data_IF_897443271317
#
_entry.id   IF_897443271317
#
_cell.length_a   1.000
_cell.length_b   1.000
_cell.length_c   1.000
_cell.angle_alpha   90.00
_cell.angle_beta   90.00
_cell.angle_gamma   90.00
#
_symmetry.space_group_name_H-M   'P 1'
#
loop_
_entity.id
_entity.type
_entity.pdbx_description
1 polymer ?
#
# COMPACT_ATOMS: atom_id res chain seq x y z
N UNK A 1 32.20 -16.24 -35.48
CA UNK A 1 31.25 -15.51 -34.57
C UNK A 1 29.98 -15.98 -34.68
N UNK A 2 29.31 -16.10 -36.08
CA UNK A 2 28.02 -16.70 -35.92
C UNK A 2 27.39 -17.42 -35.34
N UNK A 3 27.75 -18.64 -35.42
CA UNK A 3 27.65 -19.28 -34.48
C UNK A 3 27.53 -19.89 -33.08
N UNK A 4 28.40 -19.08 -32.34
CA UNK A 4 28.00 -18.59 -31.07
C UNK A 4 26.77 -17.72 -30.58
N UNK A 5 26.21 -17.52 -31.78
CA UNK A 5 25.30 -16.23 -31.51
C UNK A 5 23.73 -17.17 -31.69
N UNK A 6 24.08 -18.04 -32.95
CA UNK A 6 22.80 -19.06 -32.89
C UNK A 6 22.55 -19.84 -31.59
N UNK A 7 23.60 -20.50 -30.84
CA UNK A 7 23.39 -21.21 -29.51
C UNK A 7 22.99 -20.29 -28.49
N UNK A 8 23.36 -19.15 -28.44
CA UNK A 8 22.66 -17.79 -27.50
C UNK A 8 21.57 -18.10 -27.81
N UNK A 9 20.67 -18.11 -28.83
CA UNK A 9 19.46 -17.70 -29.35
C UNK A 9 18.42 -19.18 -29.43
N UNK A 10 19.21 -20.17 -29.36
CA UNK A 10 17.95 -21.85 -28.72
C UNK A 10 18.70 -22.25 -27.76
N UNK A 11 19.46 -22.07 -26.82
CA UNK A 11 19.93 -22.45 -25.61
C UNK A 11 18.39 -22.69 -24.47
N UNK A 12 17.78 -23.97 -24.63
CA UNK A 12 16.55 -23.65 -22.77
C UNK A 12 17.42 -23.12 -22.15
N UNK A 13 18.60 -23.70 -21.72
CA UNK A 13 19.19 -22.76 -20.72
C UNK A 13 19.15 -21.40 -20.58
N UNK A 14 19.12 -20.49 -21.55
CA UNK A 14 19.11 -19.31 -21.20
C UNK A 14 17.61 -18.63 -21.70
N UNK A 15 16.43 -19.07 -22.20
CA UNK A 15 15.55 -18.88 -22.39
C UNK A 15 14.44 -19.41 -21.26
N UNK A 16 14.89 -20.21 -20.79
CA UNK A 16 13.83 -20.65 -19.34
C UNK A 16 14.12 -19.79 -18.22
N UNK A 17 14.92 -18.90 -17.97
CA UNK A 17 15.00 -17.58 -16.78
C UNK A 17 14.01 -16.49 -17.07
N UNK A 18 14.22 -16.27 -18.77
CA UNK A 18 13.81 -15.29 -19.31
C UNK A 18 11.69 -15.41 -19.84
N UNK A 19 11.57 -16.59 -20.35
CA UNK A 19 10.05 -16.79 -20.30
C UNK A 19 10.06 -16.64 -18.77
N UNK A 20 10.14 -17.69 -18.00
CA UNK A 20 9.55 -17.89 -16.45
C UNK A 20 9.42 -16.44 -15.57
N UNK A 21 10.64 -15.43 -16.20
CA UNK A 21 10.40 -13.56 -15.18
C UNK A 21 9.33 -13.00 -16.30
N UNK A 22 8.83 -13.34 -17.79
CA UNK A 22 8.33 -12.55 -18.29
C UNK A 22 6.53 -13.13 -17.98
N UNK A 23 6.21 -14.33 -17.79
CA UNK A 23 5.22 -15.38 -17.62
C UNK A 23 4.84 -14.66 -15.91
N UNK A 24 5.81 -14.34 -15.01
CA UNK A 24 6.26 -13.57 -13.57
C UNK A 24 5.49 -12.43 -14.17
N UNK A 25 5.95 -11.29 -14.60
CA UNK A 25 5.60 -10.36 -14.20
C UNK A 25 4.39 -9.93 -15.22
N UNK A 26 3.65 -10.82 -16.64
CA UNK A 26 2.19 -10.73 -16.88
C UNK A 26 1.02 -10.86 -15.70
N UNK A 27 1.73 -12.22 -15.09
CA UNK A 27 0.93 -12.61 -13.89
C UNK A 27 0.67 -11.50 -12.97
N UNK A 28 1.76 -11.03 -12.30
CA UNK A 28 1.55 -9.66 -11.29
C UNK A 28 0.59 -8.85 -12.09
N UNK A 29 0.54 -8.60 -13.38
CA UNK A 29 -0.75 -7.11 -13.82
C UNK A 29 -1.71 -7.79 -14.19
N UNK A 30 -2.25 -8.90 -14.40
CA UNK A 30 -3.35 -9.94 -14.75
C UNK A 30 -4.06 -10.08 -13.04
N UNK A 31 -3.10 -10.79 -12.34
CA UNK A 31 -3.22 -10.98 -10.68
C UNK A 31 -3.80 -9.57 -10.29
N UNK A 32 -2.82 -8.43 -10.52
CA UNK A 32 -3.44 -7.15 -9.62
C UNK A 32 -5.06 -6.51 -10.24
N UNK A 33 -5.08 -7.18 -11.47
CA UNK A 33 -6.61 -6.23 -12.24
C UNK A 33 -7.52 -7.12 -11.83
N UNK A 34 -7.56 -8.31 -11.75
CA UNK A 34 -8.87 -9.55 -11.21
C UNK A 34 -8.92 -8.77 -9.31
N UNK A 35 -7.77 -8.81 -8.69
CA UNK A 35 -7.61 -8.18 -7.35
C UNK A 35 -8.21 -7.17 -7.75
N UNK A 36 -8.24 -5.91 -8.40
CA UNK A 36 -8.78 -4.40 -8.19
C UNK A 36 -10.31 -5.29 -8.31
N UNK A 37 -10.60 -5.51 -9.49
CA UNK A 37 -12.33 -5.80 -9.97
C UNK A 37 -12.95 -5.80 -8.29
N UNK A 38 -12.72 -7.41 -7.97
CA UNK A 38 -12.92 -7.84 -6.93
C UNK A 38 -13.01 -7.06 -5.57
N UNK A 39 -11.89 -6.61 -5.20
CA UNK A 39 -11.86 -5.55 -4.16
C UNK A 39 -13.37 -4.17 -4.54
N UNK A 40 -13.22 -3.80 -5.97
CA UNK A 40 -14.15 -3.06 -5.92
C UNK A 40 -15.69 -3.28 -6.12
N UNK A 41 -15.60 -4.21 -6.51
CA UNK A 41 -17.13 -5.63 -6.53
C UNK A 41 -17.49 -5.92 -4.70
N UNK A 42 -16.53 -6.31 -4.09
CA UNK A 42 -16.90 -6.55 -2.43
C UNK A 42 -17.20 -4.79 -1.72
N UNK A 43 -16.35 -3.84 -2.29
CA UNK A 43 -16.88 -2.42 -1.99
C UNK A 43 -18.74 -2.56 -1.91
N UNK A 44 -18.62 -2.39 -3.25
CA UNK A 44 -20.02 -2.22 -3.83
C UNK A 44 -21.25 -2.83 -3.32
N UNK A 45 -20.74 -4.15 -3.11
CA UNK A 45 -22.02 -5.32 -2.48
C UNK A 45 -21.87 -4.84 -0.78
N UNK A 46 -20.78 -4.51 -0.29
CA UNK A 46 -21.14 -3.80 1.49
C UNK A 46 -21.73 -2.99 1.47
N UNK A 47 -21.45 -1.74 0.35
CA UNK A 47 -22.57 -0.17 0.55
C UNK A 47 -24.21 -0.51 0.60
N UNK A 48 -24.51 -1.72 -0.94
CA UNK A 48 -25.91 -2.23 -1.19
C UNK A 48 -26.52 -2.93 0.04
N UNK A 49 -25.36 -3.46 0.56
CA UNK A 49 -26.39 -4.75 1.33
C UNK A 49 -26.39 -4.36 2.93
N UNK A 50 -25.17 -3.55 3.32
CA UNK A 50 -25.07 -2.94 4.94
C UNK A 50 -25.34 -1.70 5.21
N UNK A 51 -24.99 -0.56 4.03
CA UNK A 51 -24.60 0.93 4.34
C UNK A 51 -26.22 1.51 3.93
N UNK A 52 -26.54 0.95 2.80
CA UNK A 52 -27.70 1.39 1.93
C UNK A 52 -29.25 1.32 2.44
N UNK A 53 -30.13 1.43 2.08
CA UNK A 53 -31.61 1.26 2.13
C UNK A 53 -32.04 1.23 3.57
N UNK A 54 -31.55 2.05 4.64
CA UNK A 54 -31.88 2.04 5.97
C UNK A 54 -31.66 1.15 6.64
N UNK A 55 -30.75 0.60 6.56
CA UNK A 55 -29.71 -0.85 7.19
C UNK A 55 -28.63 -0.04 7.82
N UNK A 56 -28.73 1.09 7.95
CA UNK A 56 -27.09 1.78 8.55
C UNK A 56 -26.89 1.09 10.00
N UNK A 57 -27.62 0.41 10.56
CA UNK A 57 -26.81 -0.07 11.96
C UNK A 57 -26.23 -1.50 11.94
N UNK A 58 -26.62 -2.38 10.58
CA UNK A 58 -26.00 -3.79 10.22
C UNK A 58 -24.10 -3.35 10.18
N UNK A 59 -23.49 -2.70 10.26
CA UNK A 59 -22.01 -2.56 10.16
C UNK A 59 -22.12 -2.74 11.76
N UNK A 60 -22.35 -2.35 12.86
CA UNK A 60 -22.14 -2.74 14.01
C UNK A 60 -22.56 -3.89 14.39
N UNK A 61 -22.44 -4.88 13.54
CA UNK A 61 -22.13 -6.28 14.05
C UNK A 61 -21.25 -7.13 12.74
N UNK A 62 -21.72 -6.74 11.73
CA UNK A 62 -20.56 -7.21 10.70
C UNK A 62 -19.50 -7.02 10.20
N UNK A 63 -19.09 -5.78 10.47
CA UNK A 63 -17.85 -5.15 10.57
C UNK A 63 -16.62 -6.06 11.61
N UNK A 64 -17.49 -5.56 12.98
CA UNK A 64 -16.62 -6.67 14.48
C UNK A 64 -16.41 -8.36 13.89
N UNK A 65 -17.11 -8.49 13.38
CA UNK A 65 -17.78 -10.24 12.88
C UNK A 65 -16.53 -10.49 12.27
N UNK A 66 -16.44 -9.53 11.31
CA UNK A 66 -15.69 -9.59 9.69
C UNK A 66 -14.15 -9.59 10.08
N UNK A 67 -14.03 -8.40 10.99
CA UNK A 67 -12.74 -8.30 11.59
C UNK A 67 -12.13 -9.39 12.50
N UNK A 68 -12.95 -10.04 13.05
CA UNK A 68 -12.62 -11.26 13.96
C UNK A 68 -12.46 -12.25 13.44
N UNK A 69 -13.17 -12.39 12.03
CA UNK A 69 -13.05 -13.63 11.06
C UNK A 69 -11.69 -13.29 10.43
N UNK A 70 -11.60 -12.80 9.65
CA UNK A 70 -10.55 -12.19 9.04
C UNK A 70 -8.95 -12.07 9.61
N UNK A 71 -9.07 -11.78 10.92
CA UNK A 71 -7.49 -12.20 12.08
C UNK A 71 -7.68 -13.41 12.38
N UNK A 72 -8.97 -13.95 12.53
CA UNK A 72 -8.35 -15.45 12.61
C UNK A 72 -7.94 -16.46 11.87
N UNK A 73 -8.61 -16.26 10.68
CA UNK A 73 -7.94 -16.71 9.45
C UNK A 73 -6.86 -15.98 8.96
N UNK A 74 -6.75 -14.92 9.15
CA UNK A 74 -5.06 -14.73 8.79
C UNK A 74 -3.90 -15.40 10.02
N UNK A 75 -4.29 -15.27 11.12
CA UNK A 75 -3.25 -15.60 11.88
C UNK A 75 -3.31 -17.39 11.90
N UNK A 76 -4.26 -17.98 12.15
CA UNK A 76 -4.27 -19.72 11.90
C UNK A 76 -3.85 -20.24 10.46
N UNK A 77 -4.34 -19.45 9.66
CA UNK A 77 -3.65 -20.43 7.91
C UNK A 77 -3.07 -19.54 7.27
N UNK A 78 -2.94 -17.96 7.77
CA UNK A 78 -1.83 -17.71 6.65
C UNK A 78 -0.81 -16.46 7.47
N UNK A 79 -0.13 -17.11 8.25
CA UNK A 79 0.58 -16.31 9.25
C UNK A 79 1.81 -15.23 7.85
N UNK A 80 1.57 -14.11 8.28
CA UNK A 80 3.00 -13.57 7.37
C UNK A 80 1.73 -12.84 6.31
N UNK A 81 0.46 -12.85 6.11
CA UNK A 81 -0.29 -11.86 5.59
C UNK A 81 -1.16 -10.87 6.30
N UNK A 82 -0.74 -10.80 7.18
CA UNK A 82 -1.33 -9.44 8.36
C UNK A 82 -0.89 -8.57 7.75
N UNK A 83 -1.59 -6.94 7.93
CA UNK A 83 -1.27 -5.77 7.49
C UNK A 83 -1.12 -5.52 6.16
N UNK A 84 -0.52 -4.46 6.11
CA UNK A 84 -0.01 -3.73 4.93
C UNK A 84 0.96 -5.16 3.56
N UNK A 85 1.83 -5.66 4.01
CA UNK A 85 2.65 -6.06 2.89
C UNK A 85 4.19 -5.60 2.49
N UNK A 86 4.15 -4.61 2.03
CA UNK A 86 5.33 -3.76 2.09
C UNK A 86 6.37 -4.21 2.79
N UNK A 87 6.01 -3.64 4.56
CA UNK A 87 6.89 -4.16 5.16
C UNK A 87 7.38 -5.79 5.13
N UNK A 88 6.83 -6.50 4.76
CA UNK A 88 7.46 -8.40 4.76
C UNK A 88 8.23 -7.99 3.69
N UNK A 89 7.91 -7.56 2.17
CA UNK A 89 8.55 -7.31 0.92
C UNK A 89 10.05 -6.50 1.12
N UNK A 90 9.75 -5.51 2.31
CA UNK A 90 11.30 -4.94 2.95
C UNK A 90 12.37 -6.06 3.76
N UNK A 91 11.76 -6.98 4.39
CA UNK A 91 12.09 -7.20 5.20
C UNK A 91 12.47 -8.58 4.57
N UNK A 92 12.08 -8.78 3.74
CA UNK A 92 12.34 -10.45 3.10
C UNK A 92 13.60 -10.19 1.74
N UNK A 93 14.01 -9.17 1.27
CA UNK A 93 14.83 -8.36 0.99
C UNK A 93 16.37 -8.62 1.73
N UNK A 94 16.14 -8.18 2.91
CA UNK A 94 17.31 -8.05 4.02
C UNK A 94 17.74 -8.92 4.45
N UNK A 95 16.77 -10.37 4.35
CA UNK A 95 16.54 -11.83 5.04
C UNK A 95 17.55 -12.31 3.86
N UNK A 96 18.83 -13.05 4.77
CA UNK A 96 19.71 -13.90 3.34
C UNK A 96 19.36 -15.65 3.32
N UNK A 97 18.24 -16.12 4.18
CA UNK A 97 18.11 -17.41 3.94
C UNK A 97 16.72 -17.30 3.28
N UNK A 98 16.85 -18.22 2.70
CA UNK A 98 15.76 -18.57 1.77
C UNK A 98 14.42 -19.52 2.42
N UNK A 99 14.43 -19.86 3.26
CA UNK A 99 13.05 -20.43 4.13
C UNK A 99 12.75 -18.98 5.38
N UNK A 100 13.63 -18.64 5.82
CA UNK A 100 12.79 -17.09 6.28
C UNK A 100 12.12 -16.28 5.36
N UNK A 101 12.56 -15.69 4.19
CA UNK A 101 11.75 -15.61 2.69
C UNK A 101 10.37 -16.12 2.63
N UNK A 102 10.56 -17.07 2.56
CA UNK A 102 9.40 -18.16 2.35
C UNK A 102 7.87 -18.13 3.52
N UNK A 103 8.89 -17.52 4.46
CA UNK A 103 7.60 -17.36 5.76
C UNK A 103 6.99 -16.16 5.54
N UNK A 104 7.54 -14.91 5.01
CA UNK A 104 7.21 -13.92 3.94
C UNK A 104 6.10 -13.94 3.33
N UNK A 105 7.07 -14.44 2.16
CA UNK A 105 6.41 -14.38 0.61
C UNK A 105 6.59 -15.53 0.21
N UNK A 106 5.28 -15.84 -0.28
CA UNK A 106 4.84 -17.57 -0.64
C UNK A 106 3.95 -17.55 -1.77
N UNK A 107 3.78 -18.13 -2.67
CA UNK A 107 2.38 -18.38 -3.42
C UNK A 107 1.06 -18.83 -2.21
N UNK A 108 1.05 -19.49 -1.08
CA UNK A 108 -0.14 -19.66 0.03
C UNK A 108 -0.10 -18.40 0.20
N UNK A 109 1.07 -17.07 0.70
CA UNK A 109 0.58 -16.53 1.28
C UNK A 109 -0.43 -15.24 0.42
N UNK A 110 -0.38 -15.29 -1.50
CA UNK A 110 -0.69 -14.10 -2.42
C UNK A 110 -2.16 -14.79 -2.35
N UNK A 111 -2.79 -16.13 -2.14
CA UNK A 111 -4.07 -16.43 -2.13
C UNK A 111 -4.93 -15.90 -0.62
N UNK A 112 -3.97 -16.35 0.37
CA UNK A 112 -4.53 -15.83 1.60
C UNK A 112 -4.73 -14.17 1.55
N UNK A 113 -3.70 -13.42 1.19
CA UNK A 113 -2.88 -12.01 0.89
C UNK A 113 -4.78 -11.77 0.41
N UNK A 114 -5.17 -11.66 -1.18
CA UNK A 114 -5.56 -11.81 -2.07
C UNK A 114 -7.78 -11.85 -1.16
N UNK A 115 -7.63 -13.11 -0.92
CA UNK A 115 -9.13 -13.61 -0.29
C UNK A 115 -9.20 -12.57 0.85
N UNK A 116 -8.18 -12.37 2.08
CA UNK A 116 -8.34 -11.77 3.26
C UNK A 116 -8.49 -10.07 3.23
N UNK A 117 -8.06 -9.73 1.86
CA UNK A 117 -8.34 -8.49 1.71
C UNK A 117 -9.70 -7.80 1.15
N UNK A 118 -9.99 -9.23 0.00
CA UNK A 118 -11.35 -9.11 -0.27
C UNK A 118 -12.89 -9.19 0.53
N UNK A 119 -12.38 -9.86 1.69
CA UNK A 119 -13.38 -10.20 2.85
C UNK A 119 -13.33 -8.89 3.95
N UNK A 120 -12.23 -8.33 3.81
CA UNK A 120 -11.95 -7.32 4.59
C UNK A 120 -12.41 -5.95 3.79
N UNK A 121 -12.75 -5.89 3.02
CA UNK A 121 -13.59 -5.13 2.53
C UNK A 121 -15.04 -4.70 2.06
N UNK A 122 -15.15 -6.41 2.01
CA UNK A 122 -16.74 -6.51 2.10
C UNK A 122 -17.61 -6.73 3.22
N UNK A 123 -16.64 -6.44 4.55
CA UNK A 123 -17.04 -6.24 5.63
C UNK A 123 -16.80 -5.01 6.14
N UNK A 124 -16.28 -4.02 5.34
CA UNK A 124 -16.97 -2.22 5.68
C UNK A 124 -15.09 -1.91 6.08
N UNK A 125 -13.79 -2.87 5.94
CA UNK A 125 -12.54 -2.05 6.42
C UNK A 125 -12.11 -1.11 5.65
N UNK A 126 -11.75 -0.09 6.63
CA UNK A 126 -10.83 1.13 5.87
C UNK A 126 -8.99 0.61 5.47
N UNK A 127 -9.56 0.39 4.31
CA UNK A 127 -7.80 -0.64 4.10
C UNK A 127 -7.84 -0.04 2.37
N UNK A 128 -6.83 -0.24 1.99
CA UNK A 128 -6.66 -0.57 0.38
C UNK A 128 -5.73 -2.02 -0.29
N UNK A 129 -5.67 -2.22 -1.62
CA UNK A 129 -5.40 -3.65 -2.22
C UNK A 129 -3.71 -2.83 -2.63
N UNK A 130 -2.99 -2.28 -2.17
CA UNK A 130 -2.30 -1.55 -2.81
C UNK A 130 -0.96 -2.64 -1.95
N UNK A 131 -0.67 -2.16 -0.95
CA UNK A 131 -0.18 -3.15 -0.03
C UNK A 131 0.32 -4.33 -0.14
N UNK A 132 -0.88 -5.13 -0.41
CA UNK A 132 -1.05 -6.47 -0.48
C UNK A 132 -1.01 -7.07 -2.04
N UNK A 133 -1.26 -6.39 -2.91
CA UNK A 133 -0.37 -6.48 -4.19
C UNK A 133 0.98 -6.08 -4.57
N UNK A 134 1.95 -5.41 -3.53
CA UNK A 134 3.39 -5.15 -3.41
C UNK A 134 3.79 -6.54 -3.06
N UNK A 135 3.28 -7.16 -1.59
CA UNK A 135 3.08 -8.47 -1.45
C UNK A 135 3.17 -9.70 -2.24
N UNK A 136 1.82 -9.77 -3.11
CA UNK A 136 1.90 -10.29 -3.79
C UNK A 136 2.69 -10.31 -5.52
N UNK A 137 3.15 -9.45 -5.48
CA UNK A 137 4.09 -9.02 -6.88
C UNK A 137 5.01 -9.81 -5.87
N UNK A 138 6.03 -9.50 -5.04
CA UNK A 138 6.93 -10.01 -4.19
C UNK A 138 7.19 -11.23 -4.38
N UNK A 139 6.13 -11.78 -3.86
CA UNK A 139 5.70 -13.53 -3.86
C UNK A 139 6.02 -14.11 -4.85
N UNK A 140 5.63 -13.39 -6.59
CA UNK A 140 5.60 -14.07 -7.39
C UNK A 140 6.81 -13.86 -7.72
N UNK A 141 7.40 -13.04 -7.73
CA UNK A 141 9.11 -12.82 -8.24
C UNK A 141 9.69 -13.76 -7.17
N UNK A 142 9.77 -13.94 -5.97
CA UNK A 142 10.37 -14.87 -5.12
C UNK A 142 10.45 -16.16 -6.01
N UNK A 143 9.26 -16.67 -6.50
CA UNK A 143 8.66 -17.88 -6.61
C UNK A 143 9.32 -18.09 -8.13
N UNK A 144 9.35 -16.72 -9.16
CA UNK A 144 9.61 -17.16 -10.48
C UNK A 144 11.59 -17.09 -10.13
N UNK A 145 12.41 -16.68 -9.66
CA UNK A 145 13.74 -16.71 -9.02
C UNK A 145 13.69 -18.32 -8.96
N UNK A 146 12.73 -18.92 -8.05
CA UNK A 146 13.14 -20.43 -7.94
C UNK A 146 13.07 -21.22 -9.03
N UNK A 147 11.50 -21.21 -9.43
CA UNK A 147 11.71 -22.11 -11.08
C UNK A 147 12.63 -21.97 -11.96
N UNK A 148 13.27 -20.20 -12.18
CA UNK A 148 14.33 -20.32 -13.35
C UNK A 148 15.80 -20.11 -13.02
N UNK A 149 15.65 -20.88 -11.76
CA UNK A 149 17.23 -20.87 -11.22
C UNK A 149 18.36 -19.66 -10.50
N UNK A 150 17.31 -18.58 -10.95
CA UNK A 150 18.04 -17.33 -10.46
C UNK A 150 18.56 -17.00 -9.50
N UNK A 151 20.19 -16.50 -9.10
CA UNK A 151 20.54 -16.20 -8.17
C UNK A 151 19.94 -14.70 -7.64
N UNK A 152 19.17 -13.84 -8.35
CA UNK A 152 19.28 -12.27 -7.82
C UNK A 152 18.07 -12.52 -7.30
N UNK A 153 17.13 -13.18 -6.28
CA UNK A 153 16.04 -13.24 -5.61
C UNK A 153 15.80 -11.74 -5.02
N UNK A 154 16.54 -10.98 -4.36
CA UNK A 154 16.54 -9.60 -3.74
C UNK A 154 16.31 -8.78 -5.31
N UNK A 155 16.58 -8.90 -6.09
CA UNK A 155 16.13 -7.83 -7.43
C UNK A 155 14.96 -8.32 -7.63
N UNK A 156 14.29 -9.51 -7.79
CA UNK A 156 13.56 -10.00 -8.13
C UNK A 156 12.01 -9.77 -7.41
N UNK A 157 12.19 -10.09 -6.01
CA UNK A 157 11.53 -9.09 -4.98
C UNK A 157 11.41 -7.66 -5.09
N UNK A 158 12.24 -6.90 -5.43
CA UNK A 158 12.65 -5.62 -6.05
C UNK A 158 11.70 -5.41 -7.16
N UNK A 159 11.83 -5.74 -7.58
CA UNK A 159 10.80 -5.59 -9.04
C UNK A 159 9.37 -6.37 -9.06
N UNK A 160 9.20 -7.32 -8.62
CA UNK A 160 7.69 -7.53 -8.12
C UNK A 160 7.09 -6.67 -7.54
N UNK A 161 7.84 -6.20 -6.39
CA UNK A 161 6.75 -5.40 -5.25
C UNK A 161 7.05 -3.91 -6.38
N UNK A 162 7.56 -3.32 -7.28
CA UNK A 162 7.56 -2.24 -8.09
C UNK A 162 6.35 -2.75 -8.86
N UNK A 163 6.17 -3.97 -9.72
CA UNK A 163 5.41 -4.52 -10.74
C UNK A 163 3.86 -4.29 -10.43
N UNK A 164 4.23 -4.71 -8.62
CA UNK A 164 2.68 -4.79 -7.87
C UNK A 164 2.27 -3.70 -7.51
N UNK A 165 2.78 -1.97 -7.54
CA UNK A 165 2.21 -1.07 -7.60
C UNK A 165 2.06 -0.41 -8.73
N UNK A 166 2.71 -0.19 -9.43
CA UNK A 166 2.51 -0.06 -11.23
C UNK A 166 1.15 -0.73 -11.66
N UNK A 167 1.03 -1.94 -11.62
CA UNK A 167 -0.56 -2.77 -11.69
C UNK A 167 -1.33 -2.38 -10.80
N UNK A 168 -1.34 -1.95 -9.83
CA UNK A 168 -2.63 -1.77 -9.15
C UNK A 168 -2.74 -0.29 -9.11
N UNK A 169 -2.02 0.13 -9.59
CA UNK A 169 -2.51 2.25 -10.23
C UNK A 169 -2.37 2.53 -10.91
N UNK A 170 -2.20 1.37 -12.20
CA UNK A 170 -2.15 2.18 -13.60
C UNK A 170 -0.59 3.08 -13.73
N UNK A 171 0.34 2.94 -12.60
CA UNK A 171 1.59 4.12 -12.94
C UNK A 171 3.02 3.27 -12.70
N UNK A 172 3.19 3.01 -13.95
CA UNK A 172 4.73 2.65 -14.07
C UNK A 172 5.94 3.38 -13.61
N UNK A 173 5.59 4.53 -13.28
CA UNK A 173 6.94 5.75 -13.37
C UNK A 173 6.65 5.77 -11.91
N UNK A 174 5.67 5.71 -11.34
CA UNK A 174 5.59 5.54 -9.68
C UNK A 174 5.96 4.34 -8.86
N UNK A 175 5.76 2.61 -9.94
CA UNK A 175 6.31 1.55 -9.63
C UNK A 175 8.09 1.88 -9.53
N UNK A 176 8.22 2.26 -10.48
CA UNK A 176 9.86 2.45 -10.76
C UNK A 176 10.28 3.07 -9.55
N UNK A 177 9.92 4.44 -9.39
CA UNK A 177 10.13 5.56 -8.37
C UNK A 177 10.17 5.24 -6.95
N UNK A 178 9.22 3.90 -6.51
CA UNK A 178 9.25 3.35 -5.32
C UNK A 178 10.20 2.32 -5.49
N UNK A 179 10.28 1.79 -6.18
CA UNK A 179 11.38 0.85 -6.18
C UNK A 179 12.75 1.30 -5.43
N UNK A 180 12.91 2.55 -6.22
CA UNK A 180 13.98 3.07 -5.72
C UNK A 180 14.19 4.07 -4.65
N UNK A 181 13.31 4.78 -3.94
CA UNK A 181 12.91 5.61 -3.00
C UNK A 181 12.80 4.42 -1.47
N UNK A 182 11.97 3.90 -1.64
CA UNK A 182 10.71 2.98 -0.50
C UNK A 182 11.57 1.46 -0.70
N UNK A 183 11.70 0.97 -1.88
CA UNK A 183 11.83 -0.17 -1.97
C UNK A 183 13.60 -0.56 -1.73
N UNK A 184 14.62 -0.01 -2.16
CA UNK A 184 15.35 -0.30 -3.14
C UNK A 184 16.32 0.49 -1.95
N UNK A 185 16.63 1.94 -1.76
CA UNK A 185 17.47 2.59 -0.48
C UNK A 185 19.08 2.91 -0.83
N UNK A 186 19.54 1.87 -2.08
CA UNK A 186 20.30 1.61 -2.52
C UNK A 186 20.37 1.96 -4.14
N UNK A 187 21.12 2.83 -4.85
CA UNK A 187 20.49 2.88 -6.12
C UNK A 187 21.86 2.37 -7.07
N UNK A 188 21.28 1.09 -7.03
CA UNK A 188 22.62 0.09 -7.79
C UNK A 188 21.70 0.04 -9.30
N UNK A 189 22.46 0.78 -10.25
CA UNK A 189 22.21 0.85 -11.76
C UNK A 189 21.67 -0.81 -12.43
N UNK A 190 22.66 -1.69 -12.27
CA UNK A 190 22.14 -3.32 -12.16
C UNK A 190 20.56 -3.51 -12.51
N UNK A 191 20.10 -3.38 -11.37
CA UNK A 191 18.59 -3.49 -10.86
C UNK A 191 17.70 -2.72 -11.85
N UNK A 192 18.17 -1.62 -12.40
CA UNK A 192 17.18 -0.65 -12.77
C UNK A 192 16.19 -1.26 -14.16
N UNK A 193 17.35 -2.24 -15.08
CA UNK A 193 16.92 -2.95 -16.40
C UNK A 193 15.71 -4.36 -15.57
N UNK A 194 15.87 -5.17 -14.62
CA UNK A 194 15.11 -5.93 -14.72
C UNK A 194 13.65 -5.61 -13.77
N UNK A 195 14.00 -4.23 -13.25
CA UNK A 195 12.68 -3.57 -12.23
C UNK A 195 11.68 -2.81 -13.25
N UNK A 196 12.55 -2.45 -14.50
CA UNK A 196 11.98 -1.63 -15.76
C UNK A 196 10.99 -2.94 -16.54
N UNK A 197 11.65 -3.97 -16.81
CA UNK A 197 11.33 -5.23 -17.41
C UNK A 197 10.11 -5.34 -16.86
N UNK A 198 9.97 -5.82 -15.46
CA UNK A 198 8.62 -6.22 -14.73
C UNK A 198 7.83 -5.32 -14.61
N UNK A 199 8.11 -4.08 -14.47
CA UNK A 199 7.19 -2.89 -14.72
C UNK A 199 6.58 -2.79 -15.85
N UNK A 200 7.47 -2.53 -16.99
CA UNK A 200 6.46 -2.63 -18.48
C UNK A 200 5.68 -3.71 -18.34
N UNK A 201 6.16 -5.11 -18.55
CA UNK A 201 4.97 -6.18 -18.83
C UNK A 201 3.98 -6.51 -18.04
N UNK A 202 3.57 -5.59 -16.56
CA UNK A 202 2.24 -6.01 -15.69
C UNK A 202 1.92 -4.71 -16.02
N UNK A 203 2.44 -3.67 -16.08
CA UNK A 203 1.77 -2.39 -16.72
C UNK A 203 0.98 -2.78 -18.24
N UNK A 204 1.68 -3.28 -18.92
CA UNK A 204 1.01 -3.79 -20.40
C UNK A 204 0.22 -5.11 -19.91
N UNK A 205 -0.03 -5.77 -19.07
CA UNK A 205 -1.02 -6.24 -18.78
C UNK A 205 -2.12 -6.00 -18.44
N UNK A 206 -1.73 -5.01 -17.21
CA UNK A 206 -3.00 -4.41 -16.95
C UNK A 206 -3.79 -3.66 -17.30
N UNK A 207 -3.12 -2.81 -18.51
CA UNK A 207 -3.67 -1.59 -19.78
C UNK A 207 -4.25 -2.51 -20.74
N UNK A 208 -3.59 -3.80 -20.90
CA UNK A 208 -4.42 -4.66 -22.13
C UNK A 208 -5.78 -5.10 -21.73
N UNK A 209 -5.98 -5.00 -20.58
CA UNK A 209 -7.12 -5.35 -19.54
C UNK A 209 -8.16 -4.07 -19.01
N UNK A 210 -7.68 -3.12 -18.29
CA UNK A 210 -8.22 -1.72 -17.48
C UNK A 210 -8.46 -0.95 -19.11
N UNK A 211 -7.61 -0.71 -20.11
CA UNK A 211 -7.30 0.53 -21.31
C UNK A 211 -6.73 1.47 -20.08
N UNK A 212 -6.54 2.50 -21.26
CA UNK A 212 -5.47 3.85 -20.16
C UNK A 212 -7.03 4.67 -19.81
N UNK A 213 -6.72 4.54 -18.33
CA UNK A 213 -7.42 5.13 -17.36
C UNK A 213 -6.62 6.45 -16.64
N UNK A 214 -7.14 7.13 -15.79
CA UNK A 214 -6.45 8.16 -14.48
C UNK A 214 -7.31 7.58 -13.33
N UNK A 215 -6.80 7.06 -12.11
CA UNK A 215 -7.29 6.14 -11.87
C UNK A 215 -8.48 6.97 -10.58
N UNK A 216 -7.85 7.99 -10.12
CA UNK A 216 -8.69 9.35 -9.34
C UNK A 216 -8.99 10.52 -10.44
N UNK A 217 -8.99 10.47 -11.85
CA UNK A 217 -9.94 11.68 -12.45
C UNK A 217 -9.24 12.67 -12.52
N UNK A 218 -9.96 13.48 -13.70
CA UNK A 218 -8.81 14.55 -13.65
C UNK A 218 -9.44 15.99 -13.46
N UNK A 219 -8.11 16.71 -12.66
CA UNK A 219 -8.82 18.30 -12.71
C UNK A 219 -7.79 18.83 -13.80
N UNK A 220 -8.72 20.06 -14.29
CA UNK A 220 -7.74 21.40 -15.29
C UNK A 220 -7.41 22.54 -14.44
N UNK A 221 -7.62 22.49 -13.08
CA UNK A 221 -7.15 23.39 -12.06
C UNK A 221 -5.34 23.78 -12.07
N UNK A 222 -4.96 24.75 -12.53
CA UNK A 222 -3.57 25.22 -12.41
C UNK A 222 -3.42 25.73 -11.06
N UNK A 223 -2.12 25.67 -10.75
CA UNK A 223 -1.44 26.36 -9.88
C UNK A 223 -1.15 28.28 -10.21
N UNK A 224 -2.42 28.93 -9.52
CA UNK A 224 -1.79 30.32 -10.59
C UNK A 224 -0.91 30.93 -8.87
N UNK A 225 -0.09 31.52 -9.41
CA UNK A 225 0.77 32.59 -8.48
C UNK A 225 0.40 34.07 -8.33
N UNK A 226 0.35 34.83 -7.17
CA UNK A 226 0.67 33.90 -6.28
C UNK A 226 -0.56 33.60 -5.44
N UNK A 227 -1.29 33.27 -6.24
CA UNK A 227 -2.62 33.49 -5.05
C UNK A 227 -2.69 32.20 -4.13
N UNK A 228 -2.24 30.98 -5.03
CA UNK A 228 -2.34 29.65 -4.47
C UNK A 228 -0.96 28.73 -3.81
N UNK A 229 -0.21 30.27 -3.49
CA UNK A 229 1.35 29.36 -2.89
C UNK A 229 0.56 29.23 -1.05
N UNK A 230 0.00 29.73 -0.10
CA UNK A 230 -0.62 29.51 1.09
C UNK A 230 -1.40 28.08 1.21
N UNK A 231 -1.80 27.77 -0.04
CA UNK A 231 -2.59 26.56 0.34
C UNK A 231 -1.31 25.10 -0.39
N UNK A 232 -0.29 25.47 -0.85
CA UNK A 232 1.02 24.73 -1.41
C UNK A 232 1.73 24.57 -0.24
N UNK A 233 1.60 25.18 0.80
CA UNK A 233 2.70 25.81 2.27
C UNK A 233 1.88 24.49 3.04
N UNK A 234 0.24 25.25 3.16
CA UNK A 234 -0.46 24.58 4.42
C UNK A 234 -0.96 23.10 3.82
N UNK A 235 -1.21 22.51 2.81
CA UNK A 235 -1.20 20.84 2.23
C UNK A 235 0.38 20.87 2.90
N UNK A 236 1.49 21.26 2.64
CA UNK A 236 2.24 20.34 2.97
C UNK A 236 2.91 20.42 4.49
N UNK A 237 2.82 21.54 5.28
CA UNK A 237 3.47 21.56 6.38
C UNK A 237 2.02 20.23 7.68
N UNK A 238 0.84 21.07 7.16
CA UNK A 238 -0.32 20.29 7.97
C UNK A 238 -0.52 19.05 7.51
N UNK A 239 -0.56 18.64 6.03
CA UNK A 239 -0.45 17.11 5.55
C UNK A 239 0.49 16.56 6.28
N UNK A 240 1.58 17.26 5.64
CA UNK A 240 3.20 16.46 6.22
C UNK A 240 2.84 16.07 8.06
N UNK A 241 2.80 16.84 8.38
CA UNK A 241 2.39 16.71 10.36
C UNK A 241 1.39 15.62 10.72
N UNK A 242 -0.05 15.77 10.24
CA UNK A 242 -1.10 14.84 10.34
C UNK A 242 -0.09 13.49 9.72
N UNK A 243 0.30 13.30 8.53
CA UNK A 243 0.40 12.14 8.34
C UNK A 243 1.73 11.79 9.20
N UNK A 244 2.92 12.45 9.74
CA UNK A 244 3.88 12.00 10.64
C UNK A 244 3.32 11.91 11.96
N UNK A 245 1.71 12.13 12.49
CA UNK A 245 1.16 11.81 13.48
C UNK A 245 0.72 10.70 13.31
N UNK A 246 0.28 10.28 12.10
CA UNK A 246 -0.37 8.89 11.80
C UNK A 246 0.54 7.75 11.99
N UNK A 247 1.71 8.06 11.80
CA UNK A 247 2.45 6.99 11.19
C UNK A 247 3.19 7.25 13.01
N UNK A 248 3.39 7.95 13.67
CA UNK A 248 3.90 8.06 15.13
C UNK A 248 2.66 7.23 15.82
N UNK A 249 1.39 7.41 16.05
CA UNK A 249 0.45 6.95 16.54
C UNK A 249 0.65 5.14 15.91
N UNK A 250 0.63 5.10 14.82
CA UNK A 250 0.30 3.72 14.35
C UNK A 250 1.70 2.87 14.77
N UNK A 251 3.06 3.59 15.37
CA UNK A 251 4.05 2.33 15.30
C UNK A 251 4.05 2.42 16.77
N UNK A 252 4.08 3.55 17.70
CA UNK A 252 3.62 3.42 19.11
C UNK A 252 2.83 2.86 20.02
N UNK A 253 0.77 2.67 18.99
CA UNK A 253 0.50 1.39 19.95
C UNK A 253 0.77 0.53 19.12
N UNK A 254 1.24 -0.04 17.72
CA UNK A 254 1.32 -1.11 17.44
C UNK A 254 2.39 -1.93 18.34
N UNK A 255 3.25 -1.11 18.78
CA UNK A 255 4.62 -1.71 19.85
C UNK A 255 3.84 -1.84 21.27
N UNK A 256 2.92 -1.15 21.45
CA UNK A 256 2.04 -0.98 22.74
C UNK A 256 1.77 -2.40 22.89
N UNK A 257 1.00 -2.61 21.98
CA UNK A 257 -0.10 -3.94 21.31
C UNK A 257 0.76 -5.20 21.31
N UNK A 258 1.94 -5.21 21.12
CA UNK A 258 2.60 -6.42 20.21
C UNK A 258 3.20 -7.15 21.81
N UNK A 259 3.37 -6.02 22.56
CA UNK A 259 3.79 -6.38 23.89
C UNK A 259 2.63 -7.38 25.16
N UNK A 260 1.25 -6.49 24.65
CA UNK A 260 0.10 -6.75 25.23
C UNK A 260 -0.16 -8.37 24.57
N UNK A 261 -0.07 -8.34 23.29
CA UNK A 261 -0.44 -9.64 22.45
C UNK A 261 0.40 -11.03 23.02
N UNK A 262 1.47 -10.60 23.29
CA UNK A 262 2.40 -11.64 23.22
C UNK A 262 2.40 -12.87 24.23
N UNK A 263 1.39 -13.09 25.06
CA UNK A 263 1.26 -13.69 26.46
C UNK A 263 0.38 -14.94 25.12
N UNK A 264 -0.95 -14.14 24.77
CA UNK A 264 -1.69 -14.90 24.18
C UNK A 264 -2.28 -14.15 22.73
N UNK A 265 -1.22 -14.91 21.77
CA UNK A 265 -1.12 -13.79 20.65
C UNK A 265 -2.42 -14.27 19.69
N UNK A 266 -2.94 -15.10 19.90
CA UNK A 266 -4.34 -15.42 18.98
C UNK A 266 -5.60 -14.84 19.51
N UNK A 267 -5.88 -15.21 20.81
CA UNK A 267 -7.17 -14.94 21.48
C UNK A 267 -7.06 -13.13 21.73
N UNK A 268 -5.98 -12.49 22.25
CA UNK A 268 -5.89 -10.89 22.04
C UNK A 268 -5.88 -10.73 21.06
N UNK A 269 -5.44 -10.88 19.99
CA UNK A 269 -5.75 -10.45 18.56
C UNK A 269 -7.35 -10.69 18.05
N UNK A 270 -7.50 -11.45 18.47
CA UNK A 270 -9.47 -11.87 18.50
C UNK A 270 -10.06 -10.63 18.53
N UNK A 271 -9.82 -10.34 20.35
CA UNK A 271 -10.52 -9.11 21.18
C UNK A 271 -10.14 -7.79 20.16
N UNK A 272 -8.96 -7.33 19.95
CA UNK A 272 -8.46 -6.26 18.95
C UNK A 272 -9.07 -5.92 18.13
N UNK A 273 -9.42 -7.51 17.18
CA UNK A 273 -9.82 -7.20 15.83
C UNK A 273 -11.18 -6.85 15.90
N UNK A 274 -12.26 -7.25 16.76
CA UNK A 274 -13.63 -6.92 17.00
C UNK A 274 -13.52 -5.88 17.91
N UNK A 275 -13.06 -4.64 18.87
CA UNK A 275 -12.67 -3.74 19.15
C UNK A 275 -12.39 -2.76 17.81
N UNK A 276 -11.79 -2.80 17.50
CA UNK A 276 -11.52 -2.39 15.94
C UNK A 276 -12.20 -2.11 15.20
N UNK A 277 -13.35 -3.74 14.99
CA UNK A 277 -13.97 -3.07 14.08
C UNK A 277 -15.14 -2.57 14.31
N UNK A 278 -15.55 -2.81 15.44
CA UNK A 278 -16.81 -1.55 16.29
C UNK A 278 -16.49 -0.43 15.99
N UNK A 279 -15.21 0.22 16.19
CA UNK A 279 -14.77 1.74 16.20
C UNK A 279 -15.04 1.90 14.62
N UNK A 280 -14.53 1.35 13.66
CA UNK A 280 -14.41 1.06 12.02
C UNK A 280 -15.92 1.69 11.81
N UNK A 281 -16.67 0.43 12.75
CA UNK A 281 -18.49 0.75 12.19
C UNK A 281 -19.22 1.99 12.63
N UNK A 282 -18.36 2.29 14.00
CA UNK A 282 -19.14 3.81 14.61
C UNK A 282 -18.50 5.08 13.99
N UNK A 283 -17.47 4.96 13.36
CA UNK A 283 -17.20 5.97 12.24
C UNK A 283 -17.74 5.86 11.38
N UNK A 284 -18.17 4.59 10.55
CA UNK A 284 -18.17 4.32 9.36
C UNK A 284 -19.90 5.14 9.15
N UNK A 285 -20.68 4.82 10.47
CA UNK A 285 -22.05 5.32 10.55
C UNK A 285 -22.05 6.77 10.40
N UNK A 286 -21.16 7.24 11.97
CA UNK A 286 -21.13 8.62 11.97
C UNK A 286 -20.86 9.68 10.59
N UNK A 287 -20.11 8.94 9.62
CA UNK A 287 -19.41 9.82 8.50
C UNK A 287 -20.91 8.73 7.25
N UNK A 288 -21.64 9.15 7.33
CA UNK A 288 -23.26 8.39 6.55
C UNK A 288 -22.44 7.36 5.23
N UNK A 289 -21.51 6.50 5.93
CA UNK A 289 -20.25 5.14 5.06
C UNK A 289 -19.22 5.58 4.32
N UNK A 290 -19.56 7.01 4.46
CA UNK A 290 -18.21 7.56 3.68
C UNK A 290 -16.30 6.97 3.84
N UNK A 291 -16.31 6.52 4.94
CA UNK A 291 -15.03 6.16 5.50
C UNK A 291 -14.83 4.75 5.21
N UNK A 292 -16.00 4.18 5.29
CA UNK A 292 -15.80 2.35 4.98
C UNK A 292 -14.72 1.90 3.28
N UNK A 293 -14.13 1.23 3.52
CA UNK A 293 -13.87 0.88 2.29
C UNK A 293 -12.40 1.77 1.84
N UNK A 294 -11.85 2.02 0.78
CA UNK A 294 -10.55 2.60 0.40
C UNK A 294 -10.67 3.89 0.59
N UNK A 295 -11.86 4.85 0.24
CA UNK A 295 -11.91 5.95 0.33
C UNK A 295 -11.60 6.16 -1.56
N UNK A 296 -11.50 5.06 -2.59
CA UNK A 296 -11.44 5.82 -3.33
C UNK A 296 -12.40 6.99 -3.98
N UNK A 297 -13.84 6.71 -3.89
CA UNK A 297 -14.69 7.44 -4.44
C UNK A 297 -14.63 8.92 -3.97
N UNK A 298 -14.36 9.64 -2.64
CA UNK A 298 -14.29 10.04 -1.74
C UNK A 298 -12.92 11.30 -2.55
N UNK A 299 -12.16 10.21 -2.53
CA UNK A 299 -10.88 11.14 -3.10
C UNK A 299 -10.99 11.58 -4.83
N UNK A 300 -11.75 10.17 -5.60
CA UNK A 300 -12.17 11.23 -6.82
C UNK A 300 -12.80 11.76 -7.39
N UNK A 301 -14.00 11.94 -6.24
CA UNK A 301 -14.90 13.63 -5.79
C UNK A 301 -14.26 14.60 -5.84
N UNK A 302 -13.30 14.36 -4.66
CA UNK A 302 -12.71 16.23 -4.34
C UNK A 302 -11.72 16.12 -5.70
N UNK A 303 -10.72 15.57 -6.43
CA UNK A 303 -10.34 15.61 -7.68
C UNK A 303 -10.95 16.35 -8.58
N UNK A 304 -12.05 15.88 -8.75
CA UNK A 304 -13.09 16.53 -9.50
C UNK A 304 -13.54 17.73 -9.30
N UNK A 305 -13.50 17.76 -7.91
CA UNK A 305 -14.10 19.40 -7.40
C UNK A 305 -15.24 19.06 -6.83
N UNK A 306 -15.70 18.06 -6.16
CA UNK A 306 -16.58 18.23 -5.34
C UNK A 306 -16.25 17.79 -3.82
N UNK A 307 -16.55 19.60 -2.71
CA UNK A 307 -15.92 19.06 -1.40
C UNK A 307 -16.65 18.24 -0.76
N UNK A 308 -15.68 17.94 -0.25
CA UNK A 308 -15.60 16.38 1.48
C UNK A 308 -16.57 17.23 2.58
N UNK A 309 -17.29 16.61 3.10
CA UNK A 309 -17.27 17.23 4.62
C UNK A 309 -16.43 17.28 5.50
N UNK A 310 -16.37 18.64 6.11
CA UNK A 310 -14.80 18.83 6.93
C UNK A 310 -14.05 18.12 7.70
N UNK A 311 -14.70 17.33 8.27
CA UNK A 311 -13.71 16.44 9.33
C UNK A 311 -13.48 14.95 8.51
N UNK A 312 -13.92 14.71 7.06
CA UNK A 312 -13.77 13.51 6.28
C UNK A 312 -12.40 12.83 7.17
N UNK A 313 -11.67 13.73 6.57
CA UNK A 313 -10.02 13.41 6.44
C UNK A 313 -9.71 12.66 8.02
N UNK A 314 -10.24 13.13 9.19
CA UNK A 314 -10.08 13.04 10.88
C UNK A 314 -10.66 11.81 10.54
N UNK A 315 -11.69 11.69 10.19
CA UNK A 315 -12.75 10.04 10.25
C UNK A 315 -11.83 9.20 9.71
N UNK A 316 -11.43 9.29 8.06
CA UNK A 316 -10.92 8.46 7.45
C UNK A 316 -9.52 8.04 7.94
N UNK A 317 -8.80 8.98 8.86
CA UNK A 317 -7.50 8.56 9.57
C UNK A 317 -7.66 7.48 10.44
N UNK A 318 -8.87 7.91 11.42
CA UNK A 318 -8.92 7.35 12.37
C UNK A 318 -9.37 5.71 12.25
N UNK A 319 -10.56 5.62 10.83
CA UNK A 319 -10.81 4.02 10.95
C UNK A 319 -9.68 3.63 9.58
N UNK A 320 -8.66 4.41 9.19
CA UNK A 320 -7.95 3.72 8.67
C UNK A 320 -6.68 3.38 9.93
N UNK A 321 -6.59 3.99 10.63
CA UNK A 321 -5.34 3.74 12.15
C UNK A 321 -6.20 2.06 12.74
N UNK A 322 -7.68 2.30 12.93
CA UNK A 322 -8.17 1.05 13.53
C UNK A 322 -7.68 -0.34 12.55
N UNK A 323 -8.12 -0.05 11.36
CA UNK A 323 -7.92 -0.94 10.75
C UNK A 323 -6.73 -1.46 10.66
N UNK A 324 -6.05 -0.75 10.54
CA UNK A 324 -4.12 -1.11 10.85
C UNK A 324 -4.04 -1.77 12.22
N UNK A 325 -4.18 -1.38 12.84
CA UNK A 325 -4.08 -1.92 14.44
C UNK A 325 -5.03 -3.07 14.54
N UNK A 326 -5.83 -3.28 14.30
CA UNK A 326 -6.74 -5.04 14.02
C UNK A 326 -5.61 -6.08 13.48
N UNK A 327 -5.08 -5.41 12.74
CA UNK A 327 -3.80 -6.65 12.18
C UNK A 327 -4.36 -7.76 10.98
N UNK A 328 -5.91 -7.28 10.82
CA UNK A 328 -5.84 -7.95 9.28
C UNK A 328 -5.44 -7.55 7.97
N UNK A 329 -5.11 -8.55 6.97
CA UNK A 329 -4.92 -8.23 5.67
C UNK A 329 -5.28 -7.01 5.05
N UNK A 330 -4.40 -5.55 4.76
CA UNK A 330 -4.81 -4.64 3.98
C UNK A 330 -3.92 -3.89 4.17
N UNK A 331 -3.48 -2.93 3.11
CA UNK A 331 -3.00 -1.59 2.81
C UNK A 331 -3.07 -0.90 3.27
N UNK A 332 -2.67 0.65 3.89
CA UNK A 332 -2.60 1.78 3.96
C UNK A 332 -2.42 2.55 3.28
N UNK A 333 -2.53 2.38 1.75
CA UNK A 333 -1.81 3.18 1.04
C UNK A 333 -3.28 3.79 0.17
N UNK A 334 -4.07 3.65 -0.56
CA UNK A 334 -5.68 4.01 -0.87
C UNK A 334 -6.18 5.26 0.64
N UNK A 335 -6.03 4.74 1.56
CA UNK A 335 -6.95 5.15 2.68
C UNK A 335 -6.56 6.41 3.09
N UNK A 336 -4.43 6.67 2.87
CA UNK A 336 -3.89 7.43 2.68
C UNK A 336 -4.21 8.45 2.40
N UNK A 337 -4.05 8.40 0.86
CA UNK A 337 -4.48 9.31 -0.28
C UNK A 337 -5.84 10.11 0.21
N UNK A 338 -6.77 9.11 0.05
CA UNK A 338 -8.31 9.59 0.47
C UNK A 338 -7.96 10.47 1.74
N UNK A 339 -7.16 10.57 3.06
CA UNK A 339 -7.25 11.42 3.85
C UNK A 339 -6.26 12.33 3.48
N UNK A 340 -5.78 12.25 2.92
CA UNK A 340 -4.42 13.40 2.11
C UNK A 340 -6.20 14.49 1.22
N UNK A 341 -6.52 13.85 0.02
CA UNK A 341 -7.87 14.46 -0.38
C UNK A 341 -8.67 14.88 0.02
N UNK A 342 -9.00 14.71 1.85
CA UNK A 342 -10.18 15.14 2.58
C UNK A 342 -9.49 16.41 2.62
N UNK A 343 -8.47 16.58 3.50
CA UNK A 343 -7.79 17.31 3.66
C UNK A 343 -7.49 18.38 3.21
N UNK A 344 -7.08 18.41 1.86
CA UNK A 344 -7.02 19.12 0.95
C UNK A 344 -8.22 19.76 0.85
N UNK A 345 -9.18 19.59 0.23
CA UNK A 345 -10.93 19.61 -0.03
C UNK A 345 -10.82 20.81 1.33
N UNK A 346 -11.22 20.13 2.61
CA UNK A 346 -11.08 21.13 3.64
C UNK A 346 -10.20 22.61 3.61
N UNK A 347 -8.86 22.30 3.59
CA UNK A 347 -8.15 23.97 3.23
C UNK A 347 -8.34 24.46 2.26
N UNK A 348 -8.75 23.96 0.98
CA UNK A 348 -8.86 24.78 -0.45
C UNK A 348 -10.08 25.19 -0.21
N UNK A 349 -11.60 24.65 0.99
CA UNK A 349 -12.39 25.25 1.13
C UNK A 349 -12.29 26.47 2.33
N UNK A 350 -11.43 26.33 3.01
CA UNK A 350 -11.13 27.49 4.25
C UNK A 350 -10.68 28.66 3.45
N UNK A 351 -9.43 28.34 2.44
CA UNK A 351 -8.64 29.29 1.67
C UNK A 351 -9.10 30.31 0.46
N UNK A 352 -10.56 29.82 0.02
CA UNK A 352 -11.05 29.53 -0.68
C UNK A 352 -10.34 29.34 -2.63
N UNK A 353 -9.91 28.15 -2.14
CA UNK A 353 -9.15 27.56 -3.65
C UNK A 353 -9.83 26.91 -4.25
N UNK A 354 -8.96 26.36 -5.27
CA UNK A 354 -10.49 25.47 -6.08
C UNK A 354 -9.79 24.18 -5.39
N UNK A 355 -11.09 23.25 -5.13
CA UNK A 355 -10.82 22.05 -4.02
C UNK A 355 -10.27 20.88 -5.01
N UNK A 356 -10.13 20.86 -6.46
CA UNK A 356 -9.54 19.51 -6.61
C UNK A 356 -7.96 19.75 -6.99
N UNK A 357 -7.29 21.02 -6.93
CA UNK A 357 -6.14 21.34 -6.61
C UNK A 357 -5.80 21.18 -5.61
N UNK A 358 -6.55 21.48 -4.28
CA UNK A 358 -6.15 21.25 -3.22
C UNK A 358 -6.21 19.85 -2.59
N UNK A 359 -7.09 19.08 -3.21
CA UNK A 359 -7.19 17.82 -3.00
C UNK A 359 -6.00 17.28 -3.37
N UNK A 360 -5.41 17.61 -4.65
CA UNK A 360 -4.19 17.06 -5.18
C UNK A 360 -2.89 17.48 -4.10
N UNK A 361 -2.96 18.65 -3.66
CA UNK A 361 -1.92 19.10 -2.83
C UNK A 361 -1.79 18.47 -1.55
N UNK A 362 -2.96 18.08 -1.11
CA UNK A 362 -3.26 17.34 0.02
C UNK A 362 -3.13 15.75 -0.01
N UNK A 363 -3.36 15.12 -0.91
CA UNK A 363 -3.09 13.97 -1.37
C UNK A 363 -1.07 14.03 -0.59
N UNK A 364 -0.69 15.29 -2.21
CA UNK A 364 0.75 15.20 -1.90
C UNK A 364 1.72 15.33 -0.92
N UNK A 365 0.71 16.51 0.06
CA UNK A 365 1.72 16.48 1.72
C UNK A 365 1.55 15.69 2.56
N UNK A 366 0.15 15.21 2.72
CA UNK A 366 -0.42 14.00 3.62
C UNK A 366 0.64 12.60 3.54
N UNK A 367 0.35 12.31 1.87
CA UNK A 367 1.16 10.82 1.97
C UNK A 367 2.77 10.67 1.56
N UNK A 368 3.45 12.07 1.55
CA UNK A 368 4.93 12.00 1.75
C UNK A 368 5.06 11.84 3.07
N UNK A 369 4.43 12.72 4.10
CA UNK A 369 4.39 12.66 5.57
C UNK A 369 3.69 11.29 6.35
N UNK A 370 3.22 10.16 6.05
CA UNK A 370 3.35 8.91 5.94
C UNK A 370 4.17 8.28 6.28
N UNK A 371 4.77 8.17 4.70
CA UNK A 371 5.75 7.11 4.35
C UNK A 371 6.96 7.54 4.00
N UNK A 372 7.02 8.31 4.05
CA UNK A 372 8.33 9.73 4.04
C UNK A 372 9.02 9.29 2.98
N UNK A 373 8.40 9.05 1.26
CA UNK A 373 8.85 8.89 0.45
C UNK A 373 8.30 10.18 -0.78
N UNK A 374 8.39 11.26 -0.53
CA UNK A 374 8.53 12.59 -1.14
C UNK A 374 8.41 12.25 -2.87
N UNK A 375 9.32 11.65 -3.50
CA UNK A 375 9.58 11.31 -4.98
C UNK A 375 8.08 10.16 -5.24
N UNK A 376 7.87 9.07 -4.48
CA UNK A 376 6.81 8.62 -4.72
C UNK A 376 5.33 8.82 -4.42
N UNK A 377 5.31 9.91 -3.57
CA UNK A 377 3.82 10.67 -3.66
C UNK A 377 3.47 11.30 -4.54
N UNK A 378 4.67 12.51 -4.96
CA UNK A 378 4.01 13.26 -6.23
C UNK A 378 4.04 12.39 -7.50
N UNK A 379 5.13 11.42 -7.68
CA UNK A 379 4.76 10.51 -8.69
C UNK A 379 3.73 9.86 -9.50
N UNK A 380 3.15 9.23 -8.11
CA UNK A 380 1.88 8.48 -7.62
C UNK A 380 0.60 9.79 -8.20
N UNK A 381 0.79 10.59 -7.96
CA UNK A 381 -0.43 11.58 -7.54
C UNK A 381 -0.40 12.28 -8.97
N UNK A 382 0.60 12.71 -9.59
CA UNK A 382 1.28 12.90 -11.15
C UNK A 382 0.36 12.03 -12.21
N UNK A 383 1.02 10.74 -11.68
CA UNK A 383 0.19 9.95 -12.97
C UNK A 383 -1.35 9.52 -12.89
N UNK A 384 -1.58 8.87 -11.61
CA UNK A 384 -2.98 9.05 -11.06
C UNK A 384 -3.91 9.94 -11.49
N UNK A 385 -3.33 11.27 -11.87
CA UNK A 385 -4.63 12.28 -11.87
C UNK A 385 -4.51 12.90 -13.73
N UNK A 386 -2.94 12.64 -13.78
CA UNK A 386 -2.84 13.05 -15.03
C UNK A 386 -2.12 14.44 -15.50
N UNK A 387 -2.53 15.11 -14.14
CA UNK A 387 -2.46 16.98 -14.11
C UNK A 387 -0.98 16.77 -13.96
N UNK A 388 -0.17 17.16 -16.02
CA UNK A 388 1.54 17.28 -15.46
C UNK A 388 1.51 19.12 -15.71
N UNK A 389 0.36 19.89 -15.42
CA UNK A 389 0.97 21.30 -14.75
C UNK A 389 1.38 21.62 -13.84
N UNK A 390 0.77 20.51 -12.90
CA UNK A 390 0.85 21.08 -11.79
C UNK A 390 2.52 20.17 -10.74
N UNK A 391 2.82 19.77 -11.77
CA UNK A 391 4.24 18.96 -11.12
C UNK A 391 5.02 19.56 -10.18
N UNK A 392 5.24 20.85 -10.45
CA UNK A 392 6.46 21.66 -9.96
C UNK A 392 5.84 21.96 -8.42
N UNK A 393 4.59 22.17 -8.56
CA UNK A 393 4.01 22.38 -7.06
C UNK A 393 3.34 21.38 -6.05
N UNK A 394 2.93 19.99 -6.62
CA UNK A 394 3.27 18.63 -6.44
C UNK A 394 4.72 18.32 -5.83
N UNK A 395 5.31 18.80 -6.42
CA UNK A 395 6.92 18.47 -5.80
C UNK A 395 7.33 19.29 -4.82
N UNK A 396 7.17 20.09 -4.75
CA UNK A 396 7.38 21.15 -3.29
C UNK A 396 6.42 21.18 -2.46
N UNK A 397 5.32 20.68 -2.81
CA UNK A 397 4.04 20.26 -1.32
C UNK A 397 4.57 18.72 -1.07
N UNK A 398 4.99 17.96 -1.36
CA UNK A 398 5.77 17.07 -1.05
C UNK A 398 7.16 16.67 -0.49
N UNK A 399 7.56 17.74 -0.75
CA UNK A 399 8.99 17.97 -0.06
C UNK A 399 8.84 18.83 1.62
N UNK A 400 7.99 19.72 0.80
CA UNK A 400 7.17 20.42 2.80
C UNK A 400 6.78 19.48 3.47
N UNK A 401 6.35 18.70 2.93
CA UNK A 401 4.87 17.59 3.85
C UNK A 401 6.48 16.24 3.88
N UNK A 402 7.19 15.93 3.28
CA UNK A 402 8.73 15.45 4.26
C UNK A 402 9.20 15.83 4.80
N UNK A 403 9.54 16.97 4.88
CA UNK A 403 10.51 17.76 5.81
C UNK A 403 9.71 17.69 7.14
N UNK A 404 8.62 18.63 7.10
CA UNK A 404 7.39 18.57 8.44
C UNK A 404 7.47 17.00 9.30
N UNK A 405 7.49 16.24 8.34
CA UNK A 405 7.52 15.18 9.07
C UNK A 405 8.76 13.78 9.74
N UNK A 406 9.62 14.40 8.65
CA UNK A 406 10.62 14.40 9.58
C UNK A 406 11.40 14.95 11.02
N UNK A 407 10.83 16.17 11.36
CA UNK A 407 10.94 17.13 12.59
C UNK A 407 9.75 16.04 13.90
N UNK A 408 8.78 15.96 12.92
CA UNK A 408 7.93 14.53 13.79
C UNK A 408 8.37 13.59 14.41
N UNK A 409 8.73 12.71 13.28
CA UNK A 409 9.62 10.90 13.15
C UNK A 409 10.14 11.00 12.49
N UNK A 410 11.57 10.42 13.32
CA UNK A 410 12.65 10.11 12.36
C UNK A 410 12.53 9.12 11.38
N UNK A 411 11.31 7.79 11.85
CA UNK A 411 11.55 6.55 11.31
C UNK A 411 11.07 6.57 10.59
N UNK A 412 10.43 6.26 8.63
CA UNK A 412 9.51 5.70 7.97
C UNK A 412 8.74 4.88 8.22
N UNK A 413 7.64 4.66 8.55
CA UNK A 413 6.72 3.67 8.76
C UNK A 413 6.94 2.59 8.13
N UNK A 414 6.69 1.98 7.29
CA UNK A 414 7.55 0.89 6.22
C UNK A 414 8.43 0.62 7.04
N UNK A 415 9.48 1.07 6.73
CA UNK A 415 10.75 0.50 7.36
C UNK A 415 10.55 0.40 9.28
N UNK A 416 9.81 0.82 9.14
CA UNK A 416 10.29 0.82 11.06
C UNK A 416 9.32 -0.41 11.40
N UNK A 417 8.01 -0.58 10.38
CA UNK A 417 7.76 -1.71 10.86
C UNK A 417 8.70 -3.30 10.38
N UNK A 418 9.24 -3.24 9.50
CA UNK A 418 9.88 -3.95 8.58
C UNK A 418 11.30 -4.74 8.93
N UNK A 419 11.57 -3.88 10.34
CA UNK A 419 12.60 -4.56 11.01
C UNK A 419 12.06 -5.07 12.02
N UNK A 420 10.62 -5.52 12.22
CA UNK A 420 10.57 -6.35 12.97
C UNK A 420 10.41 -7.76 12.75
N UNK A 421 9.79 -7.64 11.89
CA UNK A 421 9.76 -9.21 10.57
C UNK A 421 11.54 -9.87 10.77
N UNK A 422 12.34 -8.48 10.57
CA UNK A 422 13.70 -9.26 10.33
C UNK A 422 14.02 -9.60 12.18
N UNK A 423 13.90 -8.88 12.59
CA UNK A 423 13.66 -9.10 14.66
C UNK A 423 13.46 -10.77 14.41
N UNK A 424 12.01 -10.83 14.03
CA UNK A 424 11.40 -12.02 14.75
C UNK A 424 12.14 -13.44 13.86
N UNK A 425 12.49 -13.37 12.77
CA UNK A 425 13.66 -14.15 11.99
C UNK A 425 14.86 -14.08 12.74
N UNK A 426 15.19 -13.60 12.93
CA UNK A 426 16.79 -13.19 13.75
C UNK A 426 17.19 -14.62 15.00
N UNK A 427 15.39 -13.79 15.76
CA UNK A 427 15.17 -14.79 17.23
C UNK A 427 14.98 -15.77 16.99
N UNK A 428 14.22 -16.25 15.89
CA UNK A 428 14.04 -17.92 15.48
C UNK A 428 15.30 -18.62 15.00
N UNK A 429 16.01 -18.07 14.18
CA UNK A 429 17.66 -18.47 13.93
C UNK A 429 18.20 -18.80 14.83
N UNK A 430 18.61 -18.29 16.16
CA UNK A 430 18.85 -17.87 17.33
C UNK A 430 18.39 -19.41 18.21
N UNK A 431 17.03 -19.44 18.03
CA UNK A 431 16.09 -20.40 18.93
C UNK A 431 16.89 -21.90 18.38
N UNK A 432 16.41 -22.01 17.03
CA UNK A 432 16.98 -23.07 16.49
C UNK A 432 19.02 -23.78 15.93
N UNK A 433 19.47 -22.53 16.33
CA UNK A 433 20.93 -22.97 17.20
C UNK A 433 21.02 -23.15 18.22
N UNK A 434 20.98 -24.38 18.93
CA UNK A 434 21.25 -24.31 20.40
C UNK A 434 23.17 -23.92 20.25
N UNK A 435 23.32 -23.22 21.38
CA UNK A 435 25.06 -23.01 21.25
C UNK A 435 25.67 -24.18 21.43
N UNK A 436 26.27 -24.16 20.21
CA UNK A 436 27.45 -25.54 20.59
C UNK A 436 28.40 -25.08 21.62
N UNK A 437 28.22 -25.00 23.04
CA UNK A 437 29.01 -24.72 23.90
C UNK A 437 30.50 -25.59 23.73
N UNK A 438 31.66 -24.71 23.15
CA UNK A 438 33.30 -25.35 23.40
C UNK A 438 33.11 -26.14 24.19
N UNK A 439 33.44 -27.56 24.51
CA UNK A 439 33.82 -27.66 25.28
C UNK A 439 35.33 -28.72 24.84
#
# INVERSE_FOLDING_TARGET
>A
MLRRSRAMWVSPRLWRPRVVFWVGAIAIGLISVLFAKMADQAQFLFRQFFSDNGRSWLPLFVTPAGFVFCAYVAGKFFPGSQGSGIPQAIAARHLRDGQERARLLSLRLVVGKVALTIAGLFVGASIGREGPTVQVGASIMLQVARWGGMAQARGLILAGSAAGIAAAFNTPLAGIVFAIEEMGRSYQARTNGVVLAAVILAGLASLGVLGNYTYFGITHATVAFPGDWPLIVACGIVGGGLGACFSLAALRISRRLRRWLAPHPLGRSLILSGACGLCVALIGISSDGLTFGTGYDQARSAVEGVPLPTFYFAEKLLAGLFSMLSGIPGGIFAPSLSVGAGLGSSLGVLLGANVGLAALLGMAGYFAGVVQAPMTAFVIILEMTGNHDNVIPLMLTSMLGYGTARLVSREPLYHAMSRIFVADALRRRRAETPMRHVA
#
